data_IF_847619501926
#
_entry.id   IF_847619501926
#
_cell.length_a   1.000
_cell.length_b   1.000
_cell.length_c   1.000
_cell.angle_alpha   90.00
_cell.angle_beta   90.00
_cell.angle_gamma   90.00
#
_symmetry.space_group_name_H-M   'P 1'
#
loop_
_entity.id
_entity.type
_entity.pdbx_description
1 polymer ?
#
# COMPACT_ATOMS: atom_id res chain seq x y z
N UNK A 1 5.86 -11.68 -24.05
CA UNK A 1 6.12 -10.04 -24.81
C UNK A 1 5.17 -9.05 -24.06
N UNK A 2 5.45 -7.82 -23.80
CA UNK A 2 4.26 -6.68 -23.79
C UNK A 2 4.14 -6.61 -25.44
N UNK A 3 2.84 -6.54 -25.57
CA UNK A 3 2.11 -5.86 -27.02
C UNK A 3 3.12 -4.70 -27.47
N UNK A 4 3.43 -4.64 -28.66
CA UNK A 4 4.50 -3.62 -28.76
C UNK A 4 3.62 -2.11 -29.14
N UNK A 5 1.95 -1.98 -29.62
CA UNK A 5 1.17 -1.14 -29.11
C UNK A 5 0.74 -0.74 -28.01
N UNK A 6 0.83 -1.39 -27.12
CA UNK A 6 0.67 -1.29 -26.21
C UNK A 6 1.91 -0.21 -25.19
N UNK A 7 3.14 -0.63 -25.49
CA UNK A 7 4.30 -0.57 -24.67
C UNK A 7 4.48 1.18 -25.33
N UNK A 8 4.36 1.16 -26.91
CA UNK A 8 3.94 2.57 -27.39
C UNK A 8 2.74 3.17 -26.74
N UNK A 9 1.75 3.11 -26.59
CA UNK A 9 1.20 3.68 -25.46
C UNK A 9 1.09 4.40 -24.53
N UNK A 10 2.01 3.28 -23.63
CA UNK A 10 2.70 3.54 -22.51
C UNK A 10 3.55 4.95 -22.81
N UNK A 11 4.13 4.81 -23.33
CA UNK A 11 5.25 5.81 -23.25
C UNK A 11 4.57 7.19 -23.75
N UNK A 12 3.91 7.13 -24.33
CA UNK A 12 2.79 8.37 -25.10
C UNK A 12 2.25 9.13 -23.43
N UNK A 13 1.73 7.88 -23.36
CA UNK A 13 1.09 8.33 -21.85
C UNK A 13 2.04 8.92 -20.34
N UNK A 14 2.39 8.66 -20.21
CA UNK A 14 4.13 8.93 -19.64
C UNK A 14 4.78 9.91 -19.95
N UNK A 15 5.34 9.90 -21.33
CA UNK A 15 5.42 11.85 -21.64
C UNK A 15 3.98 12.56 -21.43
N UNK A 16 3.02 12.50 -21.42
CA UNK A 16 2.28 13.25 -21.02
C UNK A 16 1.78 13.52 -19.70
N UNK A 17 2.31 12.10 -18.99
CA UNK A 17 2.29 12.61 -17.75
C UNK A 17 3.51 13.26 -16.74
N UNK A 18 4.61 13.48 -17.85
CA UNK A 18 5.80 14.24 -17.38
C UNK A 18 5.57 15.83 -17.27
N UNK A 19 4.69 16.32 -18.39
CA UNK A 19 3.94 17.27 -18.46
C UNK A 19 2.86 17.68 -17.74
N UNK A 20 2.13 17.11 -16.78
CA UNK A 20 1.44 17.37 -16.26
C UNK A 20 0.14 17.33 -17.08
N UNK A 21 0.02 16.49 -18.46
CA UNK A 21 -1.28 16.57 -19.42
C UNK A 21 -2.31 15.36 -18.86
N UNK A 22 -1.94 15.16 -17.74
CA UNK A 22 -3.53 14.18 -17.28
C UNK A 22 -4.13 13.35 -18.28
N UNK A 23 -5.04 14.60 -19.06
CA UNK A 23 -6.32 14.42 -20.02
C UNK A 23 -5.69 13.40 -20.76
N UNK A 24 -4.54 13.30 -21.58
CA UNK A 24 -3.67 12.73 -22.50
C UNK A 24 -3.43 11.85 -22.10
N UNK A 25 -2.54 12.12 -20.97
CA UNK A 25 -1.96 10.60 -20.41
C UNK A 25 -2.97 9.53 -20.14
N UNK A 26 -4.32 9.81 -19.63
CA UNK A 26 -5.45 8.50 -19.56
C UNK A 26 -6.18 8.50 -20.55
N UNK A 27 -5.90 8.99 -21.74
CA UNK A 27 -6.59 8.34 -22.71
C UNK A 27 -5.37 7.60 -23.70
N UNK A 28 -3.68 7.98 -23.93
CA UNK A 28 -3.10 7.03 -24.13
C UNK A 28 -2.73 5.61 -23.12
N UNK A 29 -2.89 5.83 -21.66
CA UNK A 29 -2.97 4.24 -20.84
C UNK A 29 -4.06 3.81 -21.16
N UNK A 30 -5.35 4.36 -21.16
CA UNK A 30 -6.37 3.93 -21.90
C UNK A 30 -6.43 2.77 -23.30
N UNK A 31 -5.89 3.54 -24.09
CA UNK A 31 -5.24 3.16 -25.30
C UNK A 31 -4.17 1.57 -25.18
N UNK A 32 -3.21 1.74 -24.07
CA UNK A 32 -2.54 0.66 -24.07
C UNK A 32 -3.27 -0.27 -23.48
N UNK A 33 -4.13 0.01 -22.55
CA UNK A 33 -5.06 -1.15 -21.46
C UNK A 33 -5.72 -1.95 -22.90
N UNK A 34 -6.11 -1.46 -23.86
CA UNK A 34 -7.11 -1.86 -24.89
C UNK A 34 -6.24 -2.81 -25.72
N UNK A 35 -4.65 -3.03 -25.93
CA UNK A 35 -3.66 -3.82 -26.06
C UNK A 35 -3.34 -4.89 -25.12
N UNK A 36 -3.11 -4.44 -24.22
CA UNK A 36 -2.57 -5.07 -22.96
C UNK A 36 -3.46 -5.16 -21.53
N UNK A 37 -3.71 -6.01 -20.67
CA UNK A 37 -3.79 -5.85 -19.22
C UNK A 37 -2.94 -6.48 -18.48
N UNK A 38 -2.10 -4.96 -18.00
CA UNK A 38 -1.49 -5.00 -16.98
C UNK A 38 -1.44 -4.17 -15.84
N UNK A 39 -1.27 -4.53 -14.82
CA UNK A 39 -1.21 -3.64 -13.46
C UNK A 39 -0.71 -2.05 -13.60
N UNK A 40 0.96 -2.12 -14.22
CA UNK A 40 1.37 -0.72 -14.50
C UNK A 40 0.55 0.46 -14.87
N UNK A 41 -0.64 -0.24 -16.05
CA UNK A 41 -1.12 0.84 -17.05
C UNK A 41 -2.28 1.32 -16.18
N UNK A 42 -3.05 0.49 -15.19
CA UNK A 42 -4.26 0.83 -14.24
C UNK A 42 -3.18 1.57 -13.05
N UNK A 43 -1.94 1.28 -12.78
CA UNK A 43 -1.44 2.34 -11.91
C UNK A 43 -1.15 3.65 -11.86
N UNK A 44 -0.51 3.45 -13.46
CA UNK A 44 0.06 5.24 -13.65
C UNK A 44 -1.96 5.84 -14.46
N UNK A 45 -2.83 5.14 -14.75
CA UNK A 45 -3.95 6.03 -15.15
C UNK A 45 -4.60 6.86 -13.80
N UNK A 46 -4.60 5.75 -12.75
CA UNK A 46 -4.97 5.75 -11.43
C UNK A 46 -4.63 7.11 -10.95
N UNK A 47 -3.04 7.33 -11.10
CA UNK A 47 -2.33 8.52 -10.95
C UNK A 47 -3.09 9.68 -11.77
N UNK A 48 -3.03 9.66 -12.92
CA UNK A 48 -3.81 10.60 -13.74
C UNK A 48 -5.17 10.92 -13.24
N UNK A 49 -5.80 10.25 -13.25
CA UNK A 49 -7.14 10.41 -12.30
C UNK A 49 -7.15 11.25 -11.24
N UNK A 50 -6.68 10.71 -9.64
CA UNK A 50 -6.27 10.96 -8.79
C UNK A 50 -5.41 12.59 -8.62
N UNK A 51 -4.70 12.66 -9.94
CA UNK A 51 -4.16 14.21 -10.35
C UNK A 51 -4.80 15.39 -10.54
N UNK A 52 -6.57 14.64 -11.34
CA UNK A 52 -7.79 15.13 -11.77
C UNK A 52 -8.79 15.40 -10.61
N UNK A 53 -8.89 15.05 -9.11
CA UNK A 53 -9.52 14.93 -8.24
C UNK A 53 -10.81 13.70 -8.69
N UNK A 54 -10.64 13.46 -9.35
CA UNK A 54 -11.58 12.02 -10.10
C UNK A 54 -11.02 10.84 -9.20
N UNK A 55 -11.08 10.54 -8.12
CA UNK A 55 -10.45 9.43 -6.91
C UNK A 55 -11.53 8.60 -7.22
N UNK A 56 -12.83 8.45 -7.24
CA UNK A 56 -13.57 6.76 -7.86
C UNK A 56 -13.27 6.51 -8.90
N UNK A 57 -12.83 7.03 -9.87
CA UNK A 57 -11.83 6.08 -11.17
C UNK A 57 -10.36 5.84 -10.45
N UNK A 58 -9.55 6.92 -9.72
CA UNK A 58 -8.69 6.23 -9.36
C UNK A 58 -8.78 5.20 -8.54
N UNK A 59 -9.71 4.98 -7.85
CA UNK A 59 -10.04 3.88 -6.83
C UNK A 59 -10.37 2.23 -7.38
N UNK A 60 -11.25 2.65 -8.59
CA UNK A 60 -11.38 1.53 -9.97
C UNK A 60 -9.99 0.88 -10.31
N UNK A 61 -9.41 1.57 -10.97
CA UNK A 61 -7.45 1.40 -11.35
C UNK A 61 -7.06 0.95 -10.44
N UNK A 62 -6.68 1.57 -9.00
CA UNK A 62 -6.32 0.72 -8.09
C UNK A 62 -6.29 -0.48 -7.41
N UNK A 63 -7.40 -0.84 -7.44
CA UNK A 63 -8.39 -1.75 -7.23
C UNK A 63 -8.10 -3.11 -8.02
N UNK A 64 -7.88 -2.39 -9.53
CA UNK A 64 -7.62 -3.38 -10.65
C UNK A 64 -5.96 -3.69 -10.59
N UNK A 65 -5.11 -2.79 -10.17
CA UNK A 65 -3.87 -3.01 -9.67
C UNK A 65 -3.59 -4.32 -9.18
N UNK A 66 -4.53 -4.16 -7.57
CA UNK A 66 -4.03 -4.97 -6.56
C UNK A 66 -4.53 -6.61 -7.20
N UNK A 67 -5.52 -6.60 -7.66
CA UNK A 67 -5.92 -7.75 -8.51
C UNK A 67 -5.43 -8.51 -9.69
N UNK A 68 -4.97 -7.58 -10.47
CA UNK A 68 -3.44 -8.27 -11.42
C UNK A 68 -2.47 -8.57 -10.72
N UNK A 69 -1.68 -8.11 -9.92
CA UNK A 69 -0.86 -8.27 -9.21
C UNK A 69 -0.64 -7.98 -7.84
N UNK A 70 -1.43 -8.58 -6.47
CA UNK A 70 -1.04 -8.45 -5.63
C UNK A 70 0.18 -8.33 -4.38
N UNK A 71 0.64 -8.74 -5.36
CA UNK A 71 2.24 -8.91 -4.61
C UNK A 71 3.08 -7.62 -5.21
N UNK A 72 2.07 -6.38 -5.61
CA UNK A 72 2.79 -5.39 -5.77
C UNK A 72 2.76 -4.37 -4.84
N UNK A 73 3.36 -3.63 -4.17
CA UNK A 73 2.85 -2.55 -3.13
C UNK A 73 2.13 -0.87 -4.03
N UNK A 74 3.05 -0.83 -4.90
CA UNK A 74 2.43 0.36 -5.38
C UNK A 74 1.31 0.64 -6.25
N UNK A 75 0.59 -0.85 -6.28
CA UNK A 75 -1.09 -1.32 -6.46
C UNK A 75 -1.73 -0.57 -4.70
N UNK A 76 -1.57 -1.20 -3.79
CA UNK A 76 -1.79 -0.57 -2.59
C UNK A 76 -1.85 0.62 -2.31
N UNK A 77 -0.64 1.60 -2.63
CA UNK A 77 -0.23 3.30 -2.44
C UNK A 77 -1.31 3.82 -3.50
N UNK A 78 -2.17 3.08 -4.48
CA UNK A 78 -2.60 3.69 -5.45
C UNK A 78 -4.06 3.52 -5.22
N UNK A 79 -4.79 2.26 -4.51
CA UNK A 79 -5.70 2.34 -4.10
C UNK A 79 -6.23 2.94 -2.67
N UNK A 80 -4.76 2.60 -1.78
CA UNK A 80 -5.19 3.83 -0.56
C UNK A 80 -5.14 5.05 -0.57
N UNK A 81 -4.82 5.58 -1.18
CA UNK A 81 -4.55 7.31 -2.04
C UNK A 81 -5.91 7.26 -2.14
N UNK A 82 -6.16 6.87 -3.64
CA UNK A 82 -7.92 6.96 -3.91
C UNK A 82 -8.93 6.80 -2.38
N UNK A 83 -8.88 5.41 -2.04
CA UNK A 83 -9.51 5.79 -0.58
C UNK A 83 -9.36 7.07 0.19
N UNK A 84 -8.39 7.39 0.67
CA UNK A 84 -8.02 8.48 1.50
C UNK A 84 -9.06 9.84 1.04
N UNK A 85 -8.69 9.88 -0.01
CA UNK A 85 -9.41 11.16 -0.61
C UNK A 85 -11.34 10.96 -1.01
N UNK A 86 -11.23 10.21 -0.95
CA UNK A 86 -12.91 9.66 -0.83
C UNK A 86 -13.15 9.77 0.57
N UNK A 87 -12.54 10.12 1.83
CA UNK A 87 -12.24 9.89 3.23
C UNK A 87 -12.81 8.67 3.56
N UNK A 88 -12.82 7.31 2.76
CA UNK A 88 -12.47 5.88 3.30
C UNK A 88 -12.16 5.34 4.11
N UNK A 89 -11.58 6.26 5.37
CA UNK A 89 -10.68 6.37 6.15
C UNK A 89 -9.91 4.80 6.69
N UNK A 90 -10.95 4.42 7.12
CA UNK A 90 -10.80 2.90 7.71
C UNK A 90 -10.42 1.79 6.73
N UNK A 91 -10.93 2.06 4.81
CA UNK A 91 -10.89 1.17 3.87
C UNK A 91 -9.32 2.01 3.81
N UNK A 92 -8.90 2.88 3.44
CA UNK A 92 -7.51 3.33 3.31
C UNK A 92 -6.38 2.93 4.63
N UNK A 93 -6.41 2.28 5.46
CA UNK A 93 -5.70 2.02 6.60
C UNK A 93 -5.47 0.67 6.46
N UNK A 94 -6.76 0.08 5.84
CA UNK A 94 -6.65 -1.92 5.95
C UNK A 94 -5.92 -1.60 4.70
N UNK A 95 -5.70 -0.74 3.72
CA UNK A 95 -5.20 -1.46 2.30
C UNK A 95 -3.88 -0.64 2.37
N UNK A 96 -3.33 0.23 3.30
CA UNK A 96 -2.01 0.40 3.51
C UNK A 96 -1.28 -0.47 4.32
N UNK A 97 -2.03 -1.24 5.43
CA UNK A 97 -1.28 -1.79 6.29
C UNK A 97 -0.83 -3.64 5.55
N UNK A 98 -1.90 -3.49 4.26
CA UNK A 98 -1.80 -5.22 3.16
C UNK A 98 -0.75 -4.64 2.73
N UNK A 99 -0.22 -3.56 2.06
CA UNK A 99 0.51 -3.12 1.05
C UNK A 99 2.10 -2.95 1.93
N UNK A 100 2.03 -3.03 3.08
CA UNK A 100 3.54 -2.83 4.22
C UNK A 100 3.54 -4.15 4.38
N UNK A 101 2.72 -4.87 4.96
CA UNK A 101 2.73 -6.42 4.88
C UNK A 101 4.01 -7.23 3.78
N UNK A 102 4.23 -6.81 2.68
CA UNK A 102 4.72 -7.22 1.17
C UNK A 102 5.94 -6.39 1.26
N UNK A 103 5.65 -4.84 1.30
CA UNK A 103 7.10 -3.58 1.98
C UNK A 103 7.22 -2.88 3.04
N UNK A 104 7.46 -3.91 4.02
CA UNK A 104 7.57 -2.98 5.54
C UNK A 104 8.04 -1.52 5.29
N UNK A 105 9.43 -1.17 4.48
CA UNK A 105 9.79 -0.22 4.77
C UNK A 105 9.43 1.12 3.72
N UNK A 106 8.50 0.74 2.56
CA UNK A 106 8.30 1.35 1.42
C UNK A 106 7.30 2.86 1.97
N UNK A 107 8.36 3.77 1.92
CA UNK A 107 7.65 5.22 2.24
C UNK A 107 6.44 6.07 1.93
N UNK A 108 6.20 5.42 0.88
CA UNK A 108 4.88 5.94 0.24
C UNK A 108 3.70 5.54 0.87
N UNK A 109 3.87 3.95 1.56
CA UNK A 109 2.72 3.12 2.40
C UNK A 109 3.05 3.50 3.63
N UNK A 110 3.64 4.00 4.22
CA UNK A 110 4.05 4.56 5.69
C UNK A 110 3.26 5.93 5.91
N UNK A 111 3.54 6.87 4.82
CA UNK A 111 3.58 8.20 5.20
C UNK A 111 1.57 8.31 4.48
N UNK A 112 1.38 7.18 3.50
CA UNK A 112 -0.19 7.22 3.60
C UNK A 112 -1.15 6.83 4.77
N UNK A 113 -0.61 5.70 5.39
CA UNK A 113 -1.11 5.31 6.25
C UNK A 113 -0.59 6.33 8.12
N UNK A 114 0.12 6.92 7.37
CA UNK A 114 0.29 7.81 8.53
C UNK A 114 -0.55 9.08 8.40
N UNK A 115 -1.10 9.51 7.03
CA UNK A 115 -1.65 10.72 6.56
C UNK A 115 -3.73 10.06 6.95
N UNK A 116 -3.90 9.09 6.72
CA UNK A 116 -5.26 8.71 7.11
C UNK A 116 -5.38 8.54 8.86
N UNK A 117 -4.22 7.91 9.66
CA UNK A 117 -4.05 8.19 10.62
C UNK A 117 -4.51 9.43 11.31
N UNK A 118 -3.44 10.86 11.04
CA UNK A 118 -3.98 11.93 11.37
C UNK A 118 -5.19 12.71 10.79
N UNK A 119 -5.80 12.05 9.56
CA UNK A 119 -7.18 12.84 9.13
C UNK A 119 -8.11 12.02 10.04
N UNK A 120 -8.20 10.70 10.35
CA UNK A 120 -9.11 9.78 11.19
C UNK A 120 -9.72 10.36 12.62
N UNK A 121 -7.91 10.53 13.16
CA UNK A 121 -8.08 11.21 14.86
C UNK A 121 -8.30 12.36 15.01
N UNK A 122 -8.23 13.01 14.26
CA UNK A 122 -8.23 14.88 14.09
C UNK A 122 -6.86 15.10 15.08
N UNK A 123 -5.89 15.00 14.67
CA UNK A 123 -4.16 14.69 15.18
C UNK A 123 -3.84 16.41 14.99
N UNK A 124 -4.56 17.31 15.08
CA UNK A 124 -4.16 19.00 14.69
C UNK A 124 -2.84 19.16 15.93
N UNK A 125 -2.31 19.65 15.17
CA UNK A 125 -0.74 20.01 16.19
C UNK A 125 -0.98 20.68 17.50
N UNK A 126 -2.26 20.80 17.51
CA UNK A 126 -2.00 21.35 19.12
C UNK A 126 -2.62 20.33 20.08
N UNK A 127 -2.86 19.12 20.02
CA UNK A 127 -2.94 18.02 20.81
C UNK A 127 -1.84 16.92 20.92
N UNK A 128 -0.87 16.99 21.38
CA UNK A 128 -0.14 16.40 22.24
C UNK A 128 -0.33 16.10 23.45
N UNK A 129 -1.46 15.13 23.59
CA UNK A 129 -1.85 14.60 24.50
C UNK A 129 -1.55 13.19 24.48
N UNK A 130 -0.29 12.78 24.73
CA UNK A 130 0.12 10.91 25.00
C UNK A 130 -1.56 10.46 25.65
N UNK A 131 -1.56 9.31 24.90
CA UNK A 131 -2.51 8.51 25.32
C UNK A 131 -2.54 7.50 23.97
N UNK A 132 -2.00 6.39 23.93
CA UNK A 132 -2.38 4.65 23.04
C UNK A 132 -1.84 4.71 21.79
N UNK A 133 -0.15 5.10 21.45
CA UNK A 133 0.62 4.66 21.12
C UNK A 133 1.08 3.15 20.79
N UNK A 134 0.40 2.24 22.58
CA UNK A 134 0.98 1.26 22.09
C UNK A 134 -0.10 0.08 21.51
N UNK A 135 -1.20 0.15 21.27
CA UNK A 135 -1.97 -0.76 20.87
C UNK A 135 -2.22 -1.65 19.76
N UNK A 136 -1.25 -0.77 18.26
CA UNK A 136 -1.15 -0.73 17.64
C UNK A 136 -0.44 -2.19 16.68
N UNK A 137 0.75 -2.56 16.99
CA UNK A 137 1.89 -3.25 17.14
C UNK A 137 1.90 -4.41 18.45
N UNK A 138 0.63 -4.78 18.28
CA UNK A 138 0.33 -6.37 18.61
C UNK A 138 0.75 -7.60 18.08
N UNK A 139 2.10 -8.07 17.88
CA UNK A 139 2.67 -9.80 17.35
C UNK A 139 2.37 -10.13 16.35
N UNK A 140 3.98 -9.73 16.30
CA UNK A 140 5.12 -10.45 15.12
C UNK A 140 6.00 -11.50 16.07
N UNK A 141 5.89 -12.40 17.08
CA UNK A 141 7.17 -12.39 17.90
C UNK A 141 7.96 -13.77 16.70
N UNK A 142 8.47 -13.45 16.05
CA UNK A 142 9.62 -14.18 15.62
C UNK A 142 11.07 -14.17 15.74
N UNK A 143 11.65 -14.75 17.27
CA UNK A 143 12.26 -15.07 18.27
C UNK A 143 11.80 -16.14 19.50
N UNK A 144 11.19 -17.24 18.95
CA UNK A 144 11.64 -18.55 20.34
C UNK A 144 12.42 -19.29 20.01
N UNK A 145 13.97 -18.69 20.42
CA UNK A 145 14.70 -19.65 20.38
C UNK A 145 16.27 -19.10 21.73
N UNK A 146 15.64 -18.95 22.67
CA UNK A 146 16.74 -19.03 23.78
C UNK A 146 16.31 -19.84 25.04
N UNK A 147 17.34 -20.71 25.31
CA UNK A 147 17.08 -21.68 26.09
C UNK A 147 16.57 -21.81 27.47
N UNK A 148 15.95 -22.23 27.80
CA UNK A 148 15.82 -22.88 29.06
C UNK A 148 16.01 -24.74 29.95
N UNK A 149 17.45 -24.62 30.10
CA UNK A 149 17.32 -25.75 30.49
C UNK A 149 17.39 -26.25 32.13
N UNK A 150 16.20 -26.51 32.05
CA UNK A 150 15.72 -26.95 33.72
C UNK A 150 15.42 -28.26 33.94
N UNK A 151 15.97 -29.20 33.51
CA UNK A 151 15.80 -30.58 34.07
C UNK A 151 17.01 -31.29 35.18
N UNK A 152 17.16 -31.12 36.29
CA UNK A 152 17.80 -31.80 37.05
C UNK A 152 17.10 -31.28 38.54
N UNK A 153 16.30 -32.66 39.19
CA UNK A 153 15.70 -32.88 40.36
C UNK A 153 15.77 -34.72 40.74
N UNK A 154 17.09 -35.08 40.81
CA UNK A 154 17.23 -36.04 41.40
C UNK A 154 18.44 -36.48 42.40
N UNK A 155 19.06 -35.64 43.77
CA UNK A 155 20.27 -36.32 44.61
C UNK A 155 18.60 -36.47 45.70
N UNK A 156 18.84 -38.15 45.77
CA UNK A 156 18.12 -38.86 47.24
C UNK A 156 19.13 -39.76 47.13
N UNK A 157 19.79 -39.99 48.01
CA UNK A 157 20.71 -41.08 48.79
C UNK A 157 20.28 -42.44 48.78
N UNK A 158 21.24 -43.49 47.87
CA UNK A 158 20.86 -44.60 48.59
C UNK A 158 22.59 -44.53 49.80
N UNK A 159 21.99 -44.97 50.71
CA UNK A 159 23.15 -45.39 51.81
C UNK A 159 23.27 -47.04 51.68
N UNK A 160 24.51 -47.35 52.26
CA UNK A 160 25.27 -48.83 52.42
C UNK A 160 25.78 -49.16 51.38
#
# INVERSE_FOLDING_TARGET
MEDPKAAEAKARGNAAFAEKDFATAIKHFTEAISHSTHHVFYSNRSACYASLGEYEKALEDGSECVKLKPDWPKGYARKGLAEFFLKRYDEAAETYKKGLELAPEDPSLKEGLQKVMDAKYDVSPAASSSDSAEDLFGKFDANSLTMAAARNPRVKEHLH
#
